data_IF_371991986350
#
_entry.id   IF_371991986350
#
_cell.length_a   1.000
_cell.length_b   1.000
_cell.length_c   1.000
_cell.angle_alpha   90.00
_cell.angle_beta   90.00
_cell.angle_gamma   90.00
#
_symmetry.space_group_name_H-M   'P 1'
#
loop_
_entity.id
_entity.type
_entity.pdbx_description
1 polymer ?
#
# COMPACT_ATOMS: atom_id res chain seq x y z
N UNK A 1 2.73 58.84 -12.71
CA UNK A 1 2.30 57.63 -12.49
C UNK A 1 3.05 56.65 -13.32
N UNK A 2 4.02 56.28 -12.12
CA UNK A 2 5.02 54.89 -12.77
C UNK A 2 5.97 53.91 -11.99
N UNK A 3 4.82 54.02 -10.62
CA UNK A 3 5.02 53.04 -9.33
C UNK A 3 4.53 52.29 -9.06
N UNK A 4 3.00 51.98 -9.79
CA UNK A 4 1.94 50.96 -9.37
C UNK A 4 1.84 49.57 -10.30
N UNK A 5 2.97 50.04 -11.15
CA UNK A 5 3.04 48.57 -12.47
C UNK A 5 4.08 47.86 -12.50
N UNK A 6 5.18 48.36 -10.98
CA UNK A 6 6.16 47.35 -10.70
C UNK A 6 5.97 46.32 -10.05
N UNK A 7 4.97 46.36 -9.38
CA UNK A 7 4.61 44.94 -8.82
C UNK A 7 3.84 43.92 -9.12
N UNK A 8 3.02 44.30 -9.99
CA UNK A 8 2.19 43.37 -10.90
C UNK A 8 2.99 41.51 -11.70
N UNK A 9 4.44 42.55 -12.33
CA UNK A 9 5.45 41.63 -12.91
C UNK A 9 5.86 41.00 -11.98
N UNK A 10 6.33 41.18 -10.62
CA UNK A 10 7.00 40.18 -9.59
C UNK A 10 6.07 39.10 -9.26
N UNK A 11 4.68 38.94 -9.63
CA UNK A 11 3.44 38.15 -9.23
C UNK A 11 3.94 37.05 -10.28
N UNK A 12 4.02 37.00 -11.26
CA UNK A 12 4.16 36.16 -12.35
C UNK A 12 5.61 35.42 -12.91
N UNK A 13 6.45 35.69 -11.72
CA UNK A 13 7.16 34.51 -12.02
C UNK A 13 7.23 32.98 -11.29
N UNK A 14 6.09 33.14 -10.12
CA UNK A 14 6.19 32.30 -8.89
C UNK A 14 4.87 31.13 -9.63
N UNK A 15 4.48 31.37 -11.24
CA UNK A 15 3.56 30.61 -11.59
C UNK A 15 4.31 29.36 -12.40
N UNK A 16 5.45 28.48 -12.03
CA UNK A 16 5.50 27.92 -12.44
C UNK A 16 4.74 26.57 -11.76
N UNK A 17 3.97 25.84 -12.56
CA UNK A 17 3.08 24.69 -12.06
C UNK A 17 4.52 23.89 -11.67
N UNK A 18 5.14 23.80 -10.27
CA UNK A 18 5.80 22.81 -9.82
C UNK A 18 5.15 21.40 -9.91
N UNK A 19 5.14 21.22 -11.18
CA UNK A 19 5.20 19.16 -11.38
C UNK A 19 5.75 18.73 -10.46
N UNK A 20 5.23 17.73 -9.71
CA UNK A 20 5.39 17.19 -8.77
C UNK A 20 6.68 16.35 -8.73
N UNK A 21 7.89 16.82 -9.14
CA UNK A 21 9.46 16.59 -9.60
C UNK A 21 10.06 16.28 -7.86
N UNK A 22 10.03 15.03 -7.92
CA UNK A 22 10.73 14.77 -6.46
C UNK A 22 11.75 14.23 -5.94
N UNK A 23 12.21 16.43 -6.21
CA UNK A 23 13.76 16.44 -5.82
C UNK A 23 14.12 16.85 -4.47
N UNK A 24 15.13 15.29 -4.24
CA UNK A 24 15.37 14.97 -2.61
C UNK A 24 16.51 16.17 -2.47
N UNK A 25 16.89 16.81 -1.39
CA UNK A 25 17.80 17.10 -1.06
C UNK A 25 19.39 16.19 -0.33
N UNK A 26 20.10 16.14 -1.40
CA UNK A 26 21.33 15.16 -0.98
C UNK A 26 22.59 15.94 -1.28
N UNK A 27 23.23 16.33 0.14
CA UNK A 27 24.68 16.74 0.06
C UNK A 27 24.59 18.33 -0.92
N UNK A 28 23.49 18.85 -0.27
CA UNK A 28 23.67 20.01 -1.15
C UNK A 28 23.32 20.19 -2.52
N UNK A 29 22.71 18.77 -3.74
CA UNK A 29 22.32 18.92 -4.83
C UNK A 29 21.08 18.30 -4.75
N UNK A 30 19.93 18.88 -5.48
CA UNK A 30 18.70 18.58 -5.27
C UNK A 30 18.78 17.16 -6.64
N UNK A 31 18.72 16.01 -6.68
CA UNK A 31 18.62 14.96 -7.18
C UNK A 31 17.48 14.22 -7.24
N UNK A 32 17.02 13.96 -8.65
CA UNK A 32 15.67 13.54 -8.83
C UNK A 32 15.76 11.97 -8.65
N UNK A 33 15.28 11.27 -7.77
CA UNK A 33 14.81 10.07 -6.81
C UNK A 33 14.15 9.49 -7.82
N UNK A 34 14.37 8.57 -8.41
CA UNK A 34 13.94 7.64 -9.88
C UNK A 34 12.67 6.74 -8.32
N UNK A 35 11.18 6.60 -8.72
CA UNK A 35 10.59 5.90 -8.12
C UNK A 35 11.07 4.04 -8.06
N UNK A 36 11.27 3.27 -6.78
CA UNK A 36 11.71 2.67 -7.01
C UNK A 36 10.60 1.60 -7.30
N UNK A 37 9.16 1.86 -7.88
CA UNK A 37 7.86 0.83 -8.64
C UNK A 37 7.08 1.53 -8.80
N UNK A 38 6.11 1.13 -10.29
CA UNK A 38 4.95 2.24 -10.67
C UNK A 38 3.76 1.04 -10.25
N UNK A 39 2.86 1.85 -9.11
CA UNK A 39 1.94 1.39 -8.82
C UNK A 39 0.90 0.69 -9.90
N UNK A 40 0.96 1.53 -10.79
CA UNK A 40 -0.37 1.29 -12.03
C UNK A 40 0.13 0.01 -12.14
N UNK A 41 0.91 -0.58 -12.77
CA UNK A 41 1.55 -2.21 -12.88
C UNK A 41 0.87 -3.12 -12.48
N UNK A 42 0.84 -2.66 -10.66
CA UNK A 42 0.13 -3.75 -9.75
C UNK A 42 -1.31 -3.63 -9.98
N UNK A 43 -1.87 -2.35 -10.29
CA UNK A 43 -3.48 -2.05 -9.92
C UNK A 43 -4.05 -2.78 -10.90
N UNK A 44 -3.23 -2.97 -12.48
CA UNK A 44 -3.87 -3.43 -13.81
C UNK A 44 -3.70 -4.72 -13.64
N UNK A 45 -2.54 -5.38 -12.78
CA UNK A 45 -2.71 -6.74 -12.98
C UNK A 45 -3.74 -7.42 -12.14
N UNK A 46 -3.41 -7.22 -10.94
CA UNK A 46 -4.33 -7.24 -10.18
C UNK A 46 -5.68 -7.45 -10.37
N UNK A 47 -6.64 -6.49 -11.41
CA UNK A 47 -7.77 -6.25 -11.79
C UNK A 47 -7.91 -7.35 -13.04
N UNK A 48 -7.15 -8.04 -13.44
CA UNK A 48 -7.24 -9.03 -14.56
C UNK A 48 -7.75 -10.82 -13.59
N UNK A 49 -7.61 -10.80 -12.29
CA UNK A 49 -7.28 -11.74 -11.23
C UNK A 49 -8.43 -11.49 -10.42
N UNK A 50 -8.83 -11.04 -9.50
CA UNK A 50 -10.08 -10.77 -9.59
C UNK A 50 -11.38 -11.02 -9.77
N UNK A 51 -12.24 -11.27 -8.56
CA UNK A 51 -13.36 -11.73 -9.20
C UNK A 51 -14.74 -10.47 -8.79
N UNK A 52 -14.63 -9.50 -8.33
CA UNK A 52 -15.22 -8.40 -7.58
C UNK A 52 -16.36 -9.28 -6.83
N UNK A 53 -15.45 -9.87 -5.99
CA UNK A 53 -16.10 -10.77 -4.27
C UNK A 53 -16.93 -9.50 -3.43
N UNK A 54 -18.29 -9.75 -3.41
CA UNK A 54 -18.80 -9.27 -2.33
C UNK A 54 -18.68 -9.87 -1.25
N UNK A 55 -18.02 -9.61 -0.36
CA UNK A 55 -17.70 -10.16 1.37
C UNK A 55 -19.22 -10.06 1.88
N UNK A 56 -19.34 -11.56 2.08
CA UNK A 56 -21.07 -12.11 2.85
C UNK A 56 -20.88 -11.06 3.93
N UNK A 57 -19.77 -10.58 5.01
CA UNK A 57 -19.81 -10.20 5.87
C UNK A 57 -19.56 -8.36 5.83
N UNK A 58 -19.19 -8.22 5.13
CA UNK A 58 -18.53 -6.60 4.63
C UNK A 58 -17.20 -6.17 5.50
N UNK A 59 -16.87 -7.14 6.08
CA UNK A 59 -15.41 -6.82 7.01
C UNK A 59 -14.30 -6.79 6.01
N UNK A 60 -13.62 -5.73 5.98
CA UNK A 60 -12.50 -5.95 5.27
C UNK A 60 -10.94 -6.41 5.98
N UNK A 61 -10.39 -7.09 5.39
CA UNK A 61 -8.95 -7.58 6.09
C UNK A 61 -8.00 -5.77 6.29
N UNK A 62 -8.17 -5.16 5.08
CA UNK A 62 -7.15 -3.64 4.99
C UNK A 62 -8.48 -3.30 6.25
N UNK A 63 -7.92 -2.12 6.76
CA UNK A 63 -8.48 -1.09 7.81
C UNK A 63 -9.13 -0.16 6.31
N UNK A 64 -10.22 0.65 7.09
CA UNK A 64 -10.71 1.92 6.14
C UNK A 64 -9.71 2.70 5.68
N UNK A 65 -9.35 3.41 3.90
CA UNK A 65 -8.56 3.98 3.92
C UNK A 65 -8.02 5.52 4.71
N UNK A 66 -9.29 5.67 5.32
CA UNK A 66 -9.51 7.26 6.30
C UNK A 66 -8.71 6.91 7.65
N UNK A 67 -8.86 5.54 8.47
CA UNK A 67 -8.17 4.96 8.73
C UNK A 67 -6.55 5.09 8.97
N UNK A 68 -5.87 3.95 7.68
CA UNK A 68 -4.88 3.82 7.59
C UNK A 68 -3.88 5.12 7.07
N UNK A 69 -4.70 5.84 6.59
CA UNK A 69 -4.26 7.79 6.65
C UNK A 69 -3.29 8.06 7.54
N UNK A 70 -3.35 8.11 9.07
CA UNK A 70 -2.67 7.90 10.04
C UNK A 70 -1.74 7.28 10.38
N UNK A 71 -1.83 5.85 9.70
CA UNK A 71 -0.48 5.29 9.98
C UNK A 71 0.53 5.67 8.45
N UNK A 72 0.25 5.77 7.11
CA UNK A 72 0.56 6.25 6.19
C UNK A 72 1.50 7.81 6.36
N UNK A 73 0.67 8.51 7.59
CA UNK A 73 1.27 9.82 8.07
C UNK A 73 2.48 9.44 8.54
N UNK A 74 2.78 7.89 9.00
CA UNK A 74 4.04 8.13 9.98
C UNK A 74 4.95 7.00 9.27
N UNK A 75 5.89 7.69 8.79
CA UNK A 75 6.52 6.63 7.58
C UNK A 75 7.27 5.24 8.68
N UNK A 76 8.14 5.49 9.54
CA UNK A 76 7.96 3.94 10.54
C UNK A 76 6.81 2.87 10.78
N UNK A 77 5.96 3.40 10.94
CA UNK A 77 4.52 2.60 11.27
C UNK A 77 4.37 1.74 9.59
N UNK A 78 4.11 3.12 8.98
CA UNK A 78 3.46 2.75 7.49
C UNK A 78 4.42 1.49 6.50
N UNK A 79 6.12 1.58 7.01
CA UNK A 79 6.80 0.72 5.62
C UNK A 79 6.79 -0.48 6.63
N UNK A 80 6.67 -0.62 7.73
CA UNK A 80 5.68 -1.86 8.68
C UNK A 80 4.94 -2.46 8.80
N UNK A 81 3.50 -1.66 8.93
CA UNK A 81 2.40 -2.56 8.14
C UNK A 81 2.31 -2.62 6.92
N UNK A 82 3.26 -2.04 5.67
CA UNK A 82 3.20 -2.28 4.77
C UNK A 82 3.76 -3.76 3.99
N UNK A 83 5.21 -3.98 4.45
CA UNK A 83 5.52 -5.58 4.50
C UNK A 83 4.58 -6.78 5.51
N UNK A 84 4.05 -6.25 6.45
CA UNK A 84 3.33 -7.30 6.36
C UNK A 84 1.81 -7.41 5.88
N UNK A 85 1.59 -6.49 5.29
CA UNK A 85 0.51 -6.45 4.00
C UNK A 85 0.70 -7.39 2.34
N UNK A 86 2.20 -6.97 2.15
CA UNK A 86 2.70 -7.56 1.19
C UNK A 86 3.09 -8.94 1.38
N UNK A 87 3.57 -9.32 2.79
CA UNK A 87 3.52 -10.89 3.11
C UNK A 87 2.57 -11.49 2.65
N UNK A 88 1.09 -11.48 3.72
CA UNK A 88 0.02 -12.10 2.86
C UNK A 88 -0.76 -11.67 2.09
N UNK A 89 -0.31 -10.93 1.09
CA UNK A 89 -0.92 -11.07 -0.21
C UNK A 89 -0.44 -11.65 -1.43
N UNK A 90 1.29 -12.11 -0.76
CA UNK A 90 2.31 -12.92 -1.52
C UNK A 90 1.85 -14.73 -1.50
N UNK A 91 1.48 -14.58 0.14
CA UNK A 91 1.67 -15.95 0.50
C UNK A 91 0.17 -16.34 -0.20
N UNK A 92 -0.97 -15.51 -0.68
CA UNK A 92 -2.08 -16.39 -0.95
C UNK A 92 -1.80 -16.30 -2.71
N UNK A 93 -1.46 -15.21 -3.25
CA UNK A 93 -0.80 -15.78 -4.70
C UNK A 93 -0.10 -17.24 -4.91
N UNK A 94 1.13 -17.08 -3.73
CA UNK A 94 2.02 -18.41 -4.00
C UNK A 94 0.95 -19.84 -3.69
N UNK A 95 -0.25 -19.51 -3.10
CA UNK A 95 -0.65 -20.83 -2.71
C UNK A 95 -2.06 -21.24 -3.77
N UNK A 96 -2.50 -19.78 -4.62
CA UNK A 96 -3.36 -19.88 -5.85
C UNK A 96 -3.10 -20.03 -7.07
N UNK A 97 -1.85 -19.76 -7.58
CA UNK A 97 -0.67 -20.03 -8.52
C UNK A 97 -1.55 -21.59 -9.10
N UNK A 98 -1.39 -23.18 -8.62
CA UNK A 98 -1.59 -23.68 -9.63
C UNK A 98 -3.46 -23.88 -9.32
N UNK A 99 -4.55 -23.13 -8.31
CA UNK A 99 -5.85 -23.29 -8.57
C UNK A 99 -6.24 -22.36 -9.80
N UNK A 100 -5.77 -21.44 -10.17
CA UNK A 100 -6.06 -20.62 -11.21
C UNK A 100 -5.58 -20.86 -13.45
N UNK A 101 -5.43 -22.02 -12.63
CA UNK A 101 -4.91 -23.17 -14.42
C UNK A 101 -5.43 -22.49 -15.14
N UNK A 102 -5.60 -21.43 -16.23
CA UNK A 102 -6.57 -21.53 -17.29
C UNK A 102 -6.21 -22.53 -18.59
N UNK A 103 -7.13 -23.18 -19.06
CA UNK A 103 -6.74 -24.08 -19.92
C UNK A 103 -6.34 -23.28 -21.69
N UNK A 104 -5.47 -23.50 -22.35
CA UNK A 104 -4.97 -22.96 -23.37
C UNK A 104 -4.30 -21.70 -23.36
N UNK A 105 -3.14 -21.14 -24.00
CA UNK A 105 -1.62 -20.49 -24.24
C UNK A 105 -1.86 -19.13 -23.76
N UNK A 106 -2.65 -18.72 -23.08
CA UNK A 106 -3.19 -17.59 -22.77
C UNK A 106 -1.95 -17.34 -21.75
N UNK A 107 -1.46 -16.00 -21.54
CA UNK A 107 -0.12 -15.53 -20.67
C UNK A 107 -0.91 -15.77 -18.98
N UNK A 108 -0.14 -16.14 -18.15
CA UNK A 108 -0.57 -16.81 -16.82
C UNK A 108 -0.27 -15.36 -15.85
N UNK A 109 -1.69 -14.49 -16.30
CA UNK A 109 -1.66 -13.09 -15.33
C UNK A 109 -0.98 -13.70 -13.93
N UNK A 110 -1.42 -14.61 -13.11
CA UNK A 110 -1.33 -14.82 -11.77
C UNK A 110 0.30 -14.94 -11.59
N UNK A 111 1.52 -15.72 -12.53
CA UNK A 111 2.10 -15.17 -12.31
C UNK A 111 3.05 -14.67 -12.62
N UNK A 112 2.60 -13.49 -13.46
CA UNK A 112 2.83 -12.14 -13.82
C UNK A 112 2.55 -11.45 -12.72
N UNK A 113 1.38 -11.73 -12.01
CA UNK A 113 0.99 -10.99 -10.76
C UNK A 113 2.19 -11.12 -9.64
N UNK A 114 2.80 -12.48 -9.08
CA UNK A 114 3.65 -13.19 -8.26
C UNK A 114 4.87 -12.31 -8.47
N UNK A 115 5.27 -12.13 -9.60
CA UNK A 115 6.44 -11.25 -10.52
C UNK A 115 6.77 -9.88 -9.90
N UNK A 116 5.08 -9.48 -10.14
CA UNK A 116 5.00 -8.00 -9.69
C UNK A 116 5.30 -7.83 -8.54
N UNK A 117 4.53 -8.32 -7.65
CA UNK A 117 4.59 -8.43 -6.01
C UNK A 117 5.98 -8.63 -5.42
N UNK A 118 6.72 -9.22 -6.14
CA UNK A 118 8.23 -9.71 -5.83
C UNK A 118 8.61 -8.73 -6.03
N UNK A 119 8.67 -7.73 -7.13
CA UNK A 119 9.37 -6.62 -7.11
C UNK A 119 9.31 -5.27 -6.28
N UNK A 120 7.76 -5.32 -5.90
CA UNK A 120 7.33 -4.28 -4.92
C UNK A 120 7.75 -4.72 -3.82
N UNK A 121 8.12 -6.25 -2.91
CA UNK A 121 8.67 -6.63 -1.56
C UNK A 121 10.12 -5.90 -1.85
N UNK A 122 10.53 -5.94 -2.56
CA UNK A 122 12.41 -5.61 -2.97
C UNK A 122 12.15 -4.50 -2.88
N UNK A 123 11.44 -3.32 -3.12
CA UNK A 123 11.66 -2.10 -3.15
C UNK A 123 10.65 -1.20 -1.27
N UNK A 124 10.09 -2.33 -1.14
CA UNK A 124 9.48 -1.93 0.33
C UNK A 124 10.39 -2.70 1.55
N UNK A 125 10.82 -3.36 1.30
CA UNK A 125 12.06 -4.32 2.34
C UNK A 125 12.88 -3.37 2.26
N UNK A 126 13.46 -2.62 2.91
CA UNK A 126 14.85 -1.49 3.11
C UNK A 126 15.57 -2.18 4.47
N UNK A 127 15.34 -2.60 5.27
CA UNK A 127 15.79 -3.08 6.41
C UNK A 127 14.99 -3.90 7.70
N UNK A 128 15.52 -5.16 7.48
CA UNK A 128 15.06 -6.24 8.67
C UNK A 128 14.63 -6.24 9.95
N UNK A 129 15.43 -5.34 11.20
CA UNK A 129 15.10 -5.09 11.91
C UNK A 129 14.00 -3.83 12.67
N UNK A 130 14.02 -2.58 11.59
CA UNK A 130 13.32 -1.44 11.93
C UNK A 130 11.92 -2.06 12.72
N UNK A 131 11.11 -2.81 12.60
CA UNK A 131 10.04 -3.60 12.65
C UNK A 131 9.47 -4.17 13.52
N UNK A 132 10.82 -4.99 14.03
CA UNK A 132 10.79 -6.30 15.45
C UNK A 132 9.86 -5.65 16.72
N UNK A 133 10.08 -4.36 16.65
CA UNK A 133 9.40 -4.07 18.01
C UNK A 133 8.11 -3.97 18.10
N UNK A 134 7.19 -3.43 16.47
CA UNK A 134 6.29 -3.15 16.33
C UNK A 134 5.38 -4.65 16.12
N UNK A 135 5.90 -5.50 15.84
CA UNK A 135 5.62 -6.98 15.74
C UNK A 135 5.13 -7.58 17.27
N UNK A 136 6.07 -7.26 17.98
CA UNK A 136 5.90 -7.76 19.09
C UNK A 136 4.77 -7.66 19.79
N UNK A 137 5.07 -5.65 19.95
CA UNK A 137 3.55 -5.70 20.23
C UNK A 137 2.23 -5.79 20.16
N UNK A 138 2.25 -6.22 18.59
CA UNK A 138 1.03 -6.82 17.97
C UNK A 138 0.58 -8.07 18.35
N UNK A 139 1.90 -9.13 18.97
CA UNK A 139 1.52 -9.93 19.20
C UNK A 139 0.62 -9.91 20.71
N UNK A 140 1.60 -9.31 21.62
CA UNK A 140 1.07 -9.14 22.92
C UNK A 140 -0.27 -8.59 23.49
N UNK A 141 -0.76 -7.90 22.63
CA UNK A 141 -1.95 -6.62 22.41
C UNK A 141 -2.54 -7.59 22.07
N UNK A 142 -3.94 -8.24 23.00
CA UNK A 142 -5.27 -8.37 23.18
C UNK A 142 -5.86 -7.17 22.56
N UNK A 143 -6.29 -7.02 21.20
CA UNK A 143 -7.73 -6.33 21.28
C UNK A 143 -8.84 -6.91 21.57
N UNK A 144 -8.96 -7.53 22.84
CA UNK A 144 -10.31 -8.47 23.12
C UNK A 144 -11.11 -7.08 23.40
N UNK A 145 -11.70 -6.55 22.42
CA UNK A 145 -13.04 -5.24 22.56
C UNK A 145 -13.05 -4.07 23.48
N UNK A 146 -13.83 -3.77 23.50
CA UNK A 146 -15.31 -3.23 22.41
C UNK A 146 -14.99 -2.38 21.57
N UNK A 147 -15.53 -2.03 20.57
CA UNK A 147 -16.04 -0.79 19.54
C UNK A 147 -15.20 0.52 19.83
N UNK A 148 -13.98 0.13 19.99
CA UNK A 148 -13.10 1.75 19.49
C UNK A 148 -13.32 1.90 18.51
N UNK A 149 -14.15 2.38 17.69
CA UNK A 149 -14.42 3.67 15.91
C UNK A 149 -13.05 3.31 15.72
N UNK A 150 -12.95 3.12 14.65
CA UNK A 150 -11.15 2.90 14.59
C UNK A 150 -10.95 4.90 13.56
N UNK A 151 -12.03 4.71 13.90
CA UNK A 151 -11.40 7.14 13.65
C UNK A 151 -11.22 7.46 15.19
N UNK A 152 -11.30 6.94 16.31
CA UNK A 152 -10.84 7.65 17.39
C UNK A 152 -9.26 6.89 18.35
N UNK A 153 -9.05 5.60 17.12
CA UNK A 153 -7.39 4.81 17.25
C UNK A 153 -6.36 6.08 16.72
N UNK A 154 -5.44 5.50 17.74
CA UNK A 154 -4.26 6.65 17.00
C UNK A 154 -3.54 5.65 16.26
N UNK A 155 -2.30 6.04 15.67
CA UNK A 155 -1.69 5.68 14.59
C UNK A 155 -1.22 4.28 15.01
N UNK A 156 -0.41 4.09 16.50
CA UNK A 156 0.09 2.78 16.78
C UNK A 156 -0.83 1.57 16.91
N UNK A 157 -2.52 2.16 17.60
CA UNK A 157 -3.76 1.67 17.62
C UNK A 157 -4.14 0.98 16.50
N UNK A 158 -4.17 2.08 15.53
CA UNK A 158 -4.32 1.47 14.01
C UNK A 158 -3.02 0.30 13.25
N UNK A 159 -1.94 0.96 13.41
CA UNK A 159 -0.89 -0.35 12.92
C UNK A 159 -1.30 -1.21 14.09
N UNK A 160 -1.48 -1.63 15.04
CA UNK A 160 -1.33 -2.99 15.69
C UNK A 160 -2.66 -3.83 15.64
N UNK A 161 -3.67 -3.16 15.15
CA UNK A 161 -5.04 -3.51 15.04
C UNK A 161 -4.73 -4.10 13.72
N UNK A 162 -4.18 -3.66 12.25
CA UNK A 162 -3.93 -3.81 10.95
C UNK A 162 -2.91 -5.07 11.01
N UNK A 163 -2.10 -5.39 11.69
CA UNK A 163 -1.35 -6.01 11.99
C UNK A 163 -2.11 -7.81 12.65
N UNK A 164 -3.14 -7.20 13.64
CA UNK A 164 -3.64 -8.62 14.01
C UNK A 164 -4.67 -9.11 12.81
N UNK A 165 -5.60 -8.37 12.17
CA UNK A 165 -6.46 -8.74 11.40
C UNK A 165 -5.56 -9.51 10.01
N UNK A 166 -4.40 -8.84 9.77
CA UNK A 166 -3.06 -9.72 8.76
C UNK A 166 -2.94 -10.65 9.37
N UNK A 167 -2.59 -11.08 10.60
CA UNK A 167 -2.58 -12.30 11.37
C UNK A 167 -3.46 -13.58 11.04
N UNK A 168 -4.73 -12.96 11.75
CA UNK A 168 -5.98 -13.83 11.30
C UNK A 168 -6.16 -14.57 10.00
N UNK A 169 -5.95 -13.65 9.13
CA UNK A 169 -6.15 -13.58 7.82
C UNK A 169 -4.94 -14.85 7.59
N UNK A 170 -3.60 -14.50 7.63
CA UNK A 170 -2.28 -15.60 7.65
C UNK A 170 -2.87 -16.98 7.88
N UNK A 171 -3.36 -16.70 9.57
CA UNK A 171 -3.58 -18.61 10.13
C UNK A 171 -4.91 -18.98 9.13
N UNK A 172 -5.38 -18.83 8.61
CA UNK A 172 -6.66 -18.56 7.69
C UNK A 172 -6.71 -18.78 6.39
N UNK A 173 -5.48 -18.75 5.72
CA UNK A 173 -4.96 -18.56 4.55
C UNK A 173 -5.23 -19.85 3.93
N UNK A 174 -5.48 -20.77 4.30
CA UNK A 174 -5.77 -21.93 3.28
C UNK A 174 -7.67 -22.04 3.11
N UNK A 175 -8.27 -21.28 3.87
CA UNK A 175 -9.62 -21.09 3.99
C UNK A 175 -9.71 -20.26 1.87
N UNK A 176 -10.44 -20.93 1.86
CA UNK A 176 -10.91 -20.18 0.06
C UNK A 176 -11.48 -18.64 -0.39
N UNK A 177 -12.46 -18.54 1.05
CA UNK A 177 -13.54 -17.22 1.21
C UNK A 177 -11.90 -15.87 1.42
N UNK A 178 -11.02 -16.66 2.35
CA UNK A 178 -9.57 -15.40 2.70
C UNK A 178 -8.92 -15.00 1.62
N UNK A 179 -8.69 -16.32 0.70
CA UNK A 179 -8.08 -16.12 -0.37
C UNK A 179 -8.74 -15.64 -1.48
N UNK A 180 -10.10 -15.35 -1.84
CA UNK A 180 -11.16 -14.82 -2.50
C UNK A 180 -10.96 -13.34 -2.13
N UNK A 181 -10.86 -13.09 -0.85
CA UNK A 181 -10.84 -12.03 0.02
C UNK A 181 -9.65 -11.00 -0.46
N UNK A 182 -8.45 -11.77 0.08
CA UNK A 182 -7.35 -10.88 -0.25
C UNK A 182 -6.97 -11.10 -1.68
N UNK A 183 -7.36 -11.55 -2.40
CA UNK A 183 -7.46 -11.22 -4.24
C UNK A 183 -7.97 -10.08 -4.31
N UNK A 184 -9.49 -9.69 -3.43
CA UNK A 184 -9.87 -9.08 -4.74
C UNK A 184 -10.07 -7.29 -3.95
N UNK A 185 -9.18 -7.49 -2.65
CA UNK A 185 -8.71 -6.24 -1.77
C UNK A 185 -7.16 -5.48 -2.42
N UNK A 186 -6.85 -6.70 -3.80
CA UNK A 186 -5.34 -6.47 -3.84
C UNK A 186 -5.28 -5.25 -4.91
N UNK A 187 -6.36 -4.70 -6.06
CA UNK A 187 -7.11 -4.06 -6.70
C UNK A 187 -6.60 -2.89 -6.31
N UNK A 188 -7.21 -2.50 -4.44
CA UNK A 188 -7.21 -1.63 -3.90
C UNK A 188 -5.98 -1.17 -3.46
N UNK A 189 -4.71 -2.18 -3.17
CA UNK A 189 -3.01 -2.20 -2.39
C UNK A 189 -2.84 -1.06 -2.99
N UNK A 190 -2.54 -0.56 -3.99
CA UNK A 190 -1.64 0.69 -4.49
C UNK A 190 -2.11 2.03 -3.70
N UNK A 191 -3.77 1.85 -3.24
CA UNK A 191 -4.33 3.07 -2.32
C UNK A 191 -3.24 3.26 -1.05
N UNK A 192 -2.97 1.68 -0.74
CA UNK A 192 -2.50 2.25 0.78
C UNK A 192 -0.74 2.47 0.87
N UNK A 193 -0.43 2.67 -0.36
CA UNK A 193 1.25 2.30 -0.75
C UNK A 193 1.46 4.22 -1.19
N UNK A 194 0.77 4.84 -1.55
CA UNK A 194 1.29 6.38 -1.74
C UNK A 194 1.74 7.08 -0.90
N UNK A 195 2.96 7.42 -1.28
CA UNK A 195 4.43 8.14 -0.80
C UNK A 195 5.70 8.55 -1.31
N UNK A 196 6.77 8.55 -0.90
CA UNK A 196 7.27 9.31 -2.17
C UNK A 196 8.61 8.18 -3.23
N UNK A 197 8.32 7.38 -2.78
CA UNK A 197 9.08 6.21 -2.77
C UNK A 197 8.46 5.60 -4.37
N UNK A 198 6.88 5.87 -4.44
CA UNK A 198 6.51 5.47 -5.21
C UNK A 198 6.11 6.09 -6.39
N UNK A 199 5.86 5.76 -7.75
CA UNK A 199 4.89 6.24 -9.21
C UNK A 199 3.75 6.43 -9.08
N UNK A 200 2.77 7.65 -8.75
CA UNK A 200 1.92 7.42 -8.90
C UNK A 200 1.60 7.15 -10.22
N UNK A 201 -0.10 6.96 -10.61
CA UNK A 201 -1.00 7.32 -11.52
C UNK A 201 -1.83 8.47 -11.59
N UNK A 202 -1.33 9.02 -12.72
CA UNK A 202 -2.04 10.72 -12.73
C UNK A 202 -3.24 10.81 -13.33
N UNK A 203 -3.54 9.76 -13.37
CA UNK A 203 -4.78 9.44 -14.25
C UNK A 203 -6.18 9.36 -13.15
N UNK A 204 -6.21 9.00 -12.27
CA UNK A 204 -7.41 8.66 -11.18
C UNK A 204 -7.80 10.36 -10.76
#
# INVERSE_FOLDING_TARGET
MARDLLYYFLILIFGIPMHECVAVLRDGRCVIEEPCFDLSVMANSARLVSKDVIAADGEKILLRHSSFDKIRKKKNLHGCVLQKILDLFQEVLDKTNGTYVHKNEEINHHTELIHIMDQLRNCVYKKKDRCKKLYKMSEITTTSSPMILEEKMNPNQLAVLQLQKLKSASERVSDVHIQEKVMDELKTLHLYMQGKGFRKNTND
#
